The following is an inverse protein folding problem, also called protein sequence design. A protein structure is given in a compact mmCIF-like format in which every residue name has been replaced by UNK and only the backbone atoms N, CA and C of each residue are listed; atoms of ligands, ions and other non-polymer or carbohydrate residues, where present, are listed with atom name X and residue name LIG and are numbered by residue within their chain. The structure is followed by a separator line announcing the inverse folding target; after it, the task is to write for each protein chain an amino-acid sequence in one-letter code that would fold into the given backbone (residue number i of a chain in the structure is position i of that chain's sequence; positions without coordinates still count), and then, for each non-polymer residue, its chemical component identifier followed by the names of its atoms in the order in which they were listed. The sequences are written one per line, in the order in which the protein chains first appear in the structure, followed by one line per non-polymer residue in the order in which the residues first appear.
data_IF_883348895917
#
_entry.id   IF_883348895917
#
_cell.length_a   1.000
_cell.length_b   1.000
_cell.length_c   1.000
_cell.angle_alpha   90.00
_cell.angle_beta   90.00
_cell.angle_gamma   90.00
#
_symmetry.space_group_name_H-M   'P 1'
#
loop_
_entity.id
_entity.type
_entity.pdbx_description
1 polymer ?
#
# COMPACT_ATOMS: atom_id res chain seq x y z
N UNK A 1 1.02 -22.07 3.37
CA UNK A 1 1.35 -20.76 3.34
C UNK A 1 1.47 -20.18 2.08
N UNK A 2 1.52 -20.72 0.71
CA UNK A 2 1.17 -20.50 -0.64
C UNK A 2 -0.47 -19.81 -1.14
N UNK A 3 -0.84 -20.33 -0.37
CA UNK A 3 -2.63 -20.00 -0.47
C UNK A 3 -3.02 -18.83 0.08
N UNK A 4 -2.45 -18.33 1.64
CA UNK A 4 -2.84 -17.24 2.05
C UNK A 4 -2.29 -15.50 1.68
N UNK A 5 -0.87 -15.99 1.46
CA UNK A 5 0.14 -14.77 0.39
C UNK A 5 -0.10 -14.77 -0.66
N UNK A 6 -1.38 -15.90 -1.67
CA UNK A 6 -1.53 -15.52 -2.87
C UNK A 6 -2.92 -14.81 -2.77
N UNK A 7 -3.67 -15.34 -1.89
CA UNK A 7 -4.89 -14.12 -1.32
C UNK A 7 -4.82 -12.71 -0.93
N UNK A 8 -3.40 -12.31 -0.41
CA UNK A 8 -3.25 -10.73 -0.21
C UNK A 8 -3.06 -10.20 -1.47
N UNK A 9 -1.78 -11.11 -2.23
CA UNK A 9 -1.78 -10.86 -3.64
C UNK A 9 -2.86 -10.56 -5.09
N UNK A 10 -3.84 -11.45 -4.62
CA UNK A 10 -5.41 -10.78 -5.14
C UNK A 10 -6.19 -9.63 -4.47
N UNK A 11 -6.08 -9.59 -3.34
CA UNK A 11 -6.83 -8.50 -2.62
C UNK A 11 -5.96 -6.98 -3.08
N UNK A 12 -4.56 -6.95 -3.42
CA UNK A 12 -3.44 -5.80 -3.73
C UNK A 12 -3.72 -5.75 -5.15
N UNK A 13 -4.30 -6.55 -5.89
CA UNK A 13 -4.53 -6.29 -7.14
C UNK A 13 -6.11 -5.81 -7.39
N UNK A 14 -6.85 -5.66 -6.39
CA UNK A 14 -7.84 -5.42 -6.68
C UNK A 14 -7.95 -3.73 -6.05
N UNK A 15 -7.22 -3.88 -4.96
CA UNK A 15 -6.78 -2.43 -4.58
C UNK A 15 -6.72 -1.49 -5.52
N UNK A 16 -5.59 -2.15 -6.72
CA UNK A 16 -5.31 -1.12 -7.41
C UNK A 16 -6.05 -1.14 -8.97
N UNK A 17 -6.98 -1.78 -8.96
CA UNK A 17 -7.94 -2.05 -10.00
C UNK A 17 -9.45 -0.80 -9.65
N UNK A 18 -9.41 -0.59 -8.37
CA UNK A 18 -10.38 0.47 -8.13
C UNK A 18 -10.32 1.87 -8.82
N UNK A 19 -11.10 2.60 -9.55
CA UNK A 19 -10.70 3.85 -10.02
C UNK A 19 -10.41 4.85 -9.35
N UNK A 20 -9.51 5.91 -9.93
CA UNK A 20 -8.85 7.03 -9.24
C UNK A 20 -10.21 7.90 -8.51
N UNK A 21 -10.31 8.76 -7.32
CA UNK A 21 -11.06 8.90 -6.61
C UNK A 21 -12.34 8.28 -6.12
N UNK A 22 -12.04 7.02 -6.22
CA UNK A 22 -13.71 6.07 -5.21
C UNK A 22 -12.77 5.51 -4.27
N UNK A 23 -13.02 6.26 -3.29
CA UNK A 23 -12.85 6.12 -1.78
C UNK A 23 -13.61 5.15 -1.10
N UNK A 24 -14.52 4.85 -1.49
CA UNK A 24 -15.38 4.02 -0.92
C UNK A 24 -14.93 2.53 -1.19
N UNK A 25 -15.25 2.28 -2.19
CA UNK A 25 -14.25 1.14 -3.04
C UNK A 25 -12.97 0.96 -2.71
N UNK A 26 -11.99 2.02 -2.26
CA UNK A 26 -10.59 1.53 -2.31
C UNK A 26 -10.67 1.13 -1.24
N UNK A 27 -11.59 1.77 0.11
CA UNK A 27 -11.42 1.47 1.22
C UNK A 27 -12.14 -0.20 1.81
N UNK A 28 -12.80 -0.09 1.07
CA UNK A 28 -13.29 -1.72 0.54
C UNK A 28 -11.93 -2.70 0.40
N UNK A 29 -11.45 -2.59 -0.71
CA UNK A 29 -10.79 -3.42 -1.24
C UNK A 29 -9.27 -3.53 -0.28
N UNK A 30 -8.78 -1.89 0.35
CA UNK A 30 -7.76 -2.52 1.10
C UNK A 30 -8.45 -3.14 2.70
N UNK A 31 -9.38 -3.50 2.65
CA UNK A 31 -9.71 -3.56 4.24
C UNK A 31 -10.16 -5.23 3.72
N UNK A 32 -10.07 -5.93 2.76
CA UNK A 32 -10.16 -7.11 2.34
C UNK A 32 -8.69 -7.98 1.95
N UNK A 33 -7.72 -6.65 1.58
CA UNK A 33 -6.20 -6.69 1.91
C UNK A 33 -6.08 -6.54 3.10
N UNK A 34 -6.04 -5.81 4.34
CA UNK A 34 -5.93 -5.97 5.57
C UNK A 34 -6.58 -7.15 6.20
N UNK A 35 -7.42 -7.86 5.46
CA UNK A 35 -8.17 -9.10 6.61
C UNK A 35 -6.84 -10.36 6.38
N UNK A 36 -7.20 -10.68 4.49
CA UNK A 36 -6.17 -11.36 4.11
C UNK A 36 -4.45 -11.43 4.79
N UNK A 37 -3.63 -10.14 4.84
CA UNK A 37 -2.86 -10.12 5.67
C UNK A 37 -2.82 -10.68 7.25
N UNK A 38 -3.94 -9.88 7.76
CA UNK A 38 -3.81 -11.57 9.44
C UNK A 38 -4.29 -12.22 9.24
N UNK A 39 -4.98 -12.54 8.13
CA UNK A 39 -5.26 -14.59 8.38
C UNK A 39 -3.80 -15.02 7.50
N UNK A 40 -3.02 -14.53 6.55
CA UNK A 40 -1.48 -14.48 6.52
C UNK A 40 -0.85 -14.80 7.53
N UNK A 41 -0.86 -13.82 8.26
CA UNK A 41 0.18 -13.75 9.53
C UNK A 41 -0.37 -14.54 10.25
N UNK A 42 -1.51 -14.99 10.78
CA UNK A 42 -2.29 -16.23 11.51
C UNK A 42 -1.58 -17.42 10.75
N UNK A 43 -1.58 -17.83 9.85
CA UNK A 43 -1.12 -19.32 9.14
C UNK A 43 0.29 -20.17 9.50
N UNK A 44 0.79 -18.06 9.74
CA UNK A 44 2.56 -18.23 10.18
C UNK A 44 2.52 -19.27 11.37
N UNK A 45 2.00 -18.30 12.45
CA UNK A 45 1.81 -18.55 13.59
C UNK A 45 0.78 -19.72 14.27
N UNK A 46 0.60 -20.44 13.55
CA UNK A 46 -0.38 -21.45 14.54
C UNK A 46 -0.42 -22.36 12.82
N UNK A 47 -0.83 -23.47 13.87
CA UNK A 47 -0.92 -25.06 12.77
C UNK A 47 -2.36 -25.98 12.95
N UNK A 48 -3.16 -25.22 14.12
CA UNK A 48 -3.95 -25.24 14.41
C UNK A 48 -5.24 -25.53 13.27
N UNK A 49 -5.78 -26.32 12.94
CA UNK A 49 -6.87 -26.77 12.15
C UNK A 49 -8.11 -25.69 12.33
N UNK A 50 -8.26 -25.25 13.05
CA UNK A 50 -9.49 -24.15 13.08
C UNK A 50 -8.90 -22.90 12.64
N UNK A 51 -7.72 -22.67 11.77
CA UNK A 51 -7.73 -21.68 10.83
C UNK A 51 -8.09 -21.82 9.24
N UNK A 52 -8.80 -22.80 9.24
CA UNK A 52 -9.12 -23.05 7.70
C UNK A 52 -10.18 -22.55 7.49
N UNK A 53 -11.34 -21.93 8.48
CA UNK A 53 -12.53 -21.40 8.46
C UNK A 53 -12.12 -20.07 7.89
N UNK A 54 -10.94 -19.62 8.49
CA UNK A 54 -10.35 -17.84 8.36
C UNK A 54 -10.05 -17.98 6.70
N UNK A 55 -9.18 -19.21 6.35
CA UNK A 55 -9.03 -18.94 4.71
C UNK A 55 -10.04 -18.89 3.79
N UNK A 56 -11.13 -19.96 4.07
CA UNK A 56 -11.95 -19.77 3.61
C UNK A 56 -12.96 -18.14 3.63
N UNK A 57 -13.12 -17.98 4.52
CA UNK A 57 -13.51 -16.36 4.48
C UNK A 57 -12.63 -15.54 3.91
N UNK A 58 -11.57 -15.29 3.82
CA UNK A 58 -10.24 -14.39 3.42
C UNK A 58 -10.71 -14.37 1.35
N UNK A 59 -10.95 -15.85 1.28
CA UNK A 59 -11.19 -16.34 -0.58
C UNK A 59 -12.39 -15.87 -0.19
N UNK A 60 -13.59 -15.99 0.35
CA UNK A 60 -14.65 -15.20 0.23
C UNK A 60 -15.04 -13.95 -0.14
N UNK A 61 -14.06 -13.21 0.51
CA UNK A 61 -14.06 -11.28 0.79
C UNK A 61 -13.42 -11.00 -0.22
N UNK A 62 -12.07 -11.69 -0.78
CA UNK A 62 -11.50 -11.40 -1.73
C UNK A 62 -12.46 -11.29 -3.15
N UNK A 63 -13.25 -12.70 -2.97
CA UNK A 63 -14.29 -12.64 -4.51
C UNK A 63 -15.32 -11.85 -4.30
N UNK A 64 -15.86 -10.97 -2.95
CA UNK A 64 -16.96 -10.36 -3.33
C UNK A 64 -16.66 -9.11 -3.80
N UNK A 65 -15.39 -8.57 -2.87
CA UNK A 65 -15.00 -7.26 -4.17
C UNK A 65 -14.36 -7.20 -5.60
N UNK A 66 -14.41 -8.31 -5.81
CA UNK A 66 -13.91 -8.55 -7.29
C UNK A 66 -15.27 -8.28 -8.06
N UNK A 67 -16.31 -9.58 -7.38
CA UNK A 67 -17.78 -9.47 -8.00
C UNK A 67 -17.96 -8.32 -8.52
N UNK A 68 -17.46 -6.75 -7.46
CA UNK A 68 -18.28 -5.53 -7.39
C UNK A 68 -17.24 -4.57 -8.58
N UNK A 69 -16.45 -5.18 -8.91
CA UNK A 69 -15.66 -4.24 -10.02
C UNK A 69 -15.45 -4.80 -11.28
N UNK A 70 -15.25 -3.94 -12.12
CA UNK A 70 -14.89 -4.22 -13.33
C UNK A 70 -13.85 -5.16 -14.08
N UNK A 71 -13.85 -6.74 -13.82
CA UNK A 71 -13.01 -7.53 -14.11
C UNK A 71 -12.06 -7.10 -15.63
N UNK A 72 -12.47 -6.49 -16.23
CA UNK A 72 -11.32 -5.64 -17.45
C UNK A 72 -10.12 -4.78 -17.08
N UNK A 73 -10.29 -4.19 -15.55
CA UNK A 73 -9.03 -3.23 -15.85
C UNK A 73 -7.93 -4.16 -15.00
N UNK A 74 -8.26 -4.94 -14.26
CA UNK A 74 -7.06 -6.05 -13.82
C UNK A 74 -5.80 -6.56 -14.44
N UNK A 75 -6.07 -6.26 -15.78
CA UNK A 75 -4.88 -6.68 -16.78
C UNK A 75 -4.15 -5.09 -17.85
N UNK A 76 -4.74 -4.47 -17.50
CA UNK A 76 -3.77 -3.35 -17.91
C UNK A 76 -2.90 -2.49 -16.57
N UNK A 77 -2.98 -3.15 -15.32
CA UNK A 77 -1.78 -2.29 -14.70
C UNK A 77 -0.17 -2.44 -14.52
N UNK A 78 -0.01 -3.64 -15.88
CA UNK A 78 1.35 -3.69 -16.15
C UNK A 78 2.13 -2.97 -17.19
N UNK A 79 2.20 -1.70 -17.27
CA UNK A 79 1.83 -0.61 -18.53
C UNK A 79 4.31 -0.73 -17.92
N UNK A 80 4.72 -0.99 -18.38
CA UNK A 80 5.97 -0.82 -18.61
C UNK A 80 6.39 0.50 -18.88
N UNK A 81 7.01 1.62 -17.73
CA UNK A 81 7.59 2.47 -17.98
C UNK A 81 9.02 2.70 -18.33
N UNK A 82 9.04 3.59 -19.11
CA UNK A 82 10.30 3.86 -20.14
C UNK A 82 11.65 3.93 -19.40
N UNK A 83 12.63 2.93 -18.83
CA UNK A 83 13.63 2.94 -18.53
C UNK A 83 14.75 3.92 -19.17
N UNK A 84 14.37 5.18 -18.37
CA UNK A 84 15.43 6.62 -18.55
C UNK A 84 16.66 6.68 -17.74
N UNK A 85 17.87 6.45 -17.93
CA UNK A 85 18.89 5.95 -16.99
C UNK A 85 19.31 7.38 -17.00
N UNK A 86 19.54 8.09 -15.85
CA UNK A 86 20.41 9.27 -15.69
C UNK A 86 20.33 9.48 -14.34
N UNK A 87 21.85 9.43 -13.91
CA UNK A 87 22.71 10.01 -12.98
C UNK A 87 22.26 9.87 -11.46
N UNK A 88 23.22 9.24 -11.10
CA UNK A 88 23.19 8.91 -9.62
C UNK A 88 22.62 10.52 -8.44
N UNK A 89 21.49 9.91 -8.38
CA UNK A 89 20.52 10.52 -7.02
C UNK A 89 20.82 9.91 -5.64
N UNK A 90 21.18 10.52 -4.68
CA UNK A 90 21.38 10.17 -3.42
C UNK A 90 20.56 9.72 -2.90
N UNK A 91 19.94 8.31 -2.14
CA UNK A 91 18.79 7.27 -2.08
C UNK A 91 18.04 8.60 -1.11
N UNK A 92 19.16 9.24 -0.14
CA UNK A 92 17.82 10.05 1.02
C UNK A 92 17.04 10.95 -0.13
N UNK A 93 17.65 11.51 -1.14
CA UNK A 93 16.53 12.64 -1.88
C UNK A 93 15.85 12.17 -2.56
N UNK A 94 16.03 10.99 -2.85
CA UNK A 94 14.99 10.10 -3.74
C UNK A 94 13.83 9.77 -2.80
N UNK A 95 14.27 9.35 -1.45
CA UNK A 95 12.73 9.21 -0.38
C UNK A 95 12.23 10.29 -0.20
N UNK A 96 12.78 11.28 0.17
CA UNK A 96 12.11 12.98 -0.02
C UNK A 96 11.44 12.97 -0.81
N UNK A 97 11.84 12.70 -2.20
CA UNK A 97 10.96 13.38 -3.13
C UNK A 97 9.63 12.27 -3.28
N UNK A 98 9.65 11.03 -2.85
CA UNK A 98 8.70 9.96 -3.10
C UNK A 98 8.10 10.53 -1.56
N UNK A 99 8.41 10.64 -0.62
CA UNK A 99 7.59 11.61 0.56
C UNK A 99 6.53 12.53 -0.38
N UNK A 100 7.29 13.40 -0.41
CA UNK A 100 6.47 14.59 -1.01
C UNK A 100 5.53 14.33 -2.32
N UNK A 101 5.81 13.56 -2.67
CA UNK A 101 4.64 13.00 -4.17
C UNK A 101 3.74 12.23 -3.19
N UNK A 102 3.78 11.76 -2.78
CA UNK A 102 2.57 10.92 -1.76
C UNK A 102 1.93 11.60 -0.67
N UNK A 103 2.73 12.98 -0.20
CA UNK A 103 1.85 14.00 0.90
C UNK A 103 0.78 14.65 -0.65
N UNK A 104 1.49 14.76 -1.94
CA UNK A 104 0.85 15.58 -2.91
C UNK A 104 -0.33 15.32 -3.30
N UNK A 105 -0.44 13.81 -3.49
CA UNK A 105 -1.55 12.75 -3.90
C UNK A 105 -0.79 12.48 -5.08
N UNK A 106 -0.02 13.03 -5.65
CA UNK A 106 0.40 12.39 -7.10
C UNK A 106 1.19 10.92 -7.19
N UNK A 107 -0.01 9.93 -6.85
CA UNK A 107 0.34 8.97 -7.18
C UNK A 107 1.16 8.06 -8.23
N UNK A 108 1.43 8.53 -9.07
CA UNK A 108 1.33 7.87 -10.45
C UNK A 108 3.30 8.25 -10.29
N UNK A 109 3.22 9.63 -9.83
CA UNK A 109 5.05 10.03 -10.12
C UNK A 109 5.52 9.14 -8.67
N UNK A 110 4.56 9.26 -7.68
CA UNK A 110 5.30 8.61 -6.47
C UNK A 110 5.65 6.59 -6.82
N UNK A 111 4.80 5.98 -7.57
CA UNK A 111 5.31 4.52 -8.46
C UNK A 111 6.29 4.83 -8.92
N UNK A 112 6.48 5.60 -10.03
CA UNK A 112 7.47 5.70 -10.88
C UNK A 112 9.13 5.92 -10.20
N UNK A 113 8.83 7.09 -9.13
CA UNK A 113 10.03 7.18 -8.13
C UNK A 113 10.42 5.83 -7.36
N UNK A 114 9.63 5.36 -6.94
CA UNK A 114 9.43 3.73 -6.16
C UNK A 114 10.17 2.99 -6.95
N UNK A 115 9.67 3.09 -8.31
CA UNK A 115 10.45 1.95 -9.27
C UNK A 115 11.54 2.18 -9.24
N UNK A 116 11.76 3.37 -9.62
CA UNK A 116 13.44 3.82 -10.12
C UNK A 116 14.22 3.57 -8.92
N UNK A 117 13.89 3.83 -7.52
CA UNK A 117 14.63 3.65 -6.51
C UNK A 117 14.97 2.32 -6.50
N UNK A 118 14.50 1.23 -6.47
CA UNK A 118 14.16 -0.42 -6.21
C UNK A 118 15.01 -0.84 -7.10
N UNK A 119 15.15 -0.41 -8.73
CA UNK A 119 15.75 -0.75 -10.00
C UNK A 119 17.75 -0.56 -9.60
N UNK A 120 17.25 0.85 -8.60
CA UNK A 120 18.80 1.26 -8.35
C UNK A 120 19.76 0.34 -7.47
N UNK A 121 19.00 -0.81 -6.49
CA UNK A 121 19.17 -1.79 -5.96
C UNK A 121 19.53 -0.87 -4.70
N UNK A 122 18.79 -0.29 -4.45
CA UNK A 122 18.51 0.44 -2.80
C UNK A 122 17.65 -0.36 -2.31
N UNK A 123 17.41 0.24 -0.32
CA UNK A 123 16.89 -1.25 0.44
C UNK A 123 15.38 -1.18 0.14
N UNK A 124 14.36 -2.25 0.49
CA UNK A 124 13.32 -2.16 0.07
C UNK A 124 12.30 -1.54 1.14
N UNK A 125 13.35 -1.75 2.49
CA UNK A 125 12.71 -1.46 3.58
C UNK A 125 12.69 -0.01 4.27
N UNK A 126 14.08 0.72 3.49
CA UNK A 126 14.05 1.59 3.49
C UNK A 126 12.52 2.60 2.87
N UNK A 127 12.21 2.36 1.74
CA UNK A 127 10.89 2.52 0.69
C UNK A 127 9.66 2.41 1.73
N UNK A 128 9.46 1.16 2.32
CA UNK A 128 8.81 0.51 3.08
C UNK A 128 7.60 1.59 4.24
N UNK A 129 9.55 2.08 5.07
CA UNK A 129 9.51 3.06 5.76
C UNK A 129 8.92 4.74 5.87
N UNK A 130 9.39 5.01 4.37
CA UNK A 130 8.54 6.27 4.22
C UNK A 130 7.35 6.37 3.75
N UNK A 131 7.01 5.01 2.87
CA UNK A 131 5.47 4.65 3.26
C UNK A 131 4.80 4.44 3.90
N UNK A 132 4.74 4.09 5.17
CA UNK A 132 4.23 4.39 6.71
C UNK A 132 4.64 5.60 7.30
N UNK A 133 5.58 6.37 7.55
CA UNK A 133 5.85 7.75 7.43
C UNK A 133 4.74 8.12 7.19
N UNK A 134 4.48 8.13 5.28
CA UNK A 134 3.46 9.39 5.35
C UNK A 134 1.83 8.76 5.46
N UNK A 135 1.90 7.13 5.84
CA UNK A 135 0.49 6.72 6.23
C UNK A 135 0.03 7.01 7.68
N UNK A 136 1.42 6.58 8.50
CA UNK A 136 0.79 7.77 9.97
C UNK A 136 0.80 9.18 10.02
N UNK A 137 1.15 9.81 9.23
CA UNK A 137 1.38 11.24 9.43
C UNK A 137 -0.46 11.63 9.10
N UNK A 138 -0.94 10.84 7.94
CA UNK A 138 -2.13 10.96 7.93
C UNK A 138 -3.19 10.64 9.20
N UNK A 139 -2.54 9.24 9.38
CA UNK A 139 -3.64 9.38 10.75
C UNK A 139 -3.97 10.07 11.79
N UNK A 140 -2.68 10.85 12.27
CA UNK A 140 -2.37 11.51 12.81
C UNK A 140 -2.81 12.92 12.78
N UNK A 141 -3.23 13.51 11.41
CA UNK A 141 -3.76 14.34 10.91
C UNK A 141 -5.69 14.04 11.21
N UNK A 142 -6.02 12.76 10.88
CA UNK A 142 -7.68 11.83 10.90
C UNK A 142 -8.20 12.44 12.65
N UNK A 143 -6.74 12.27 13.39
CA UNK A 143 -7.06 11.94 15.01
C UNK A 143 -7.55 10.34 15.33
N UNK A 144 -7.31 10.24 16.36
CA UNK A 144 -7.78 9.09 16.80
C UNK A 144 -8.97 8.91 17.08
N UNK A 145 -10.39 9.45 16.92
CA UNK A 145 -11.39 8.81 16.89
C UNK A 145 -11.87 8.55 15.33
N UNK A 146 -10.79 9.12 14.75
CA UNK A 146 -11.19 8.55 13.34
C UNK A 146 -11.78 6.79 13.10
N UNK A 147 -12.50 6.46 12.28
CA UNK A 147 -13.25 5.03 12.07
C UNK A 147 -12.03 4.77 11.08
N UNK A 148 -11.70 5.55 10.34
CA UNK A 148 -10.40 5.22 9.57
C UNK A 148 -9.30 5.08 10.01
N UNK A 149 -7.94 4.41 9.56
CA UNK A 149 -6.55 4.45 10.05
C UNK A 149 -6.01 3.87 8.56
N UNK A 150 -5.33 4.80 8.11
CA UNK A 150 -4.55 4.93 6.73
C UNK A 150 -3.28 3.29 7.09
N UNK A 151 -2.51 3.72 8.06
CA UNK A 151 -1.13 2.87 8.66
C UNK A 151 -1.76 1.59 8.38
N UNK A 152 -2.44 1.26 9.28
CA UNK A 152 -3.03 -0.62 9.44
C UNK A 152 -2.64 -1.29 8.02
N UNK A 153 -3.58 -0.24 6.65
CA UNK A 153 -3.69 -0.81 5.52
C UNK A 153 -2.26 -0.48 4.76
N UNK A 154 -1.70 0.27 5.22
CA UNK A 154 -0.04 0.77 4.19
C UNK A 154 0.39 -0.30 4.39
N UNK A 155 0.52 -0.52 5.95
CA UNK A 155 1.10 -1.83 6.28
C UNK A 155 1.20 -3.03 6.27
N UNK A 156 -0.24 -3.70 5.73
CA UNK A 156 -0.34 -4.57 5.65
C UNK A 156 0.27 -4.84 3.60
N UNK A 157 -0.12 -4.02 3.27
CA UNK A 157 0.52 -3.68 2.12
C UNK A 157 2.33 -4.10 2.06
N UNK A 158 2.83 -3.02 2.55
CA UNK A 158 4.18 -3.06 2.66
C UNK A 158 4.95 -4.57 3.37
N UNK A 159 4.16 -4.74 4.45
CA UNK A 159 4.16 -6.56 5.33
C UNK A 159 4.69 -7.46 4.01
N UNK A 160 3.29 -7.41 3.35
CA UNK A 160 3.21 -8.84 2.26
C UNK A 160 4.58 -8.37 1.47
N UNK A 161 4.29 -7.33 1.17
CA UNK A 161 5.44 -6.95 -0.47
C UNK A 161 7.11 -7.41 0.21
N UNK A 162 7.44 -7.10 2.08
CA UNK A 162 8.39 -7.48 2.48
C UNK A 162 9.28 -8.94 2.73
N UNK A 163 7.70 -9.45 2.52
CA UNK A 163 7.48 -10.86 3.29
C UNK A 163 7.54 -12.19 2.06
N UNK A 164 6.92 -11.36 0.69
CA UNK A 164 5.98 -11.97 -0.29
C UNK A 164 7.26 -13.47 -0.78
N UNK A 165 6.74 -14.69 -0.61
CA UNK A 165 7.96 -15.83 -1.20
C UNK A 165 8.43 -15.85 -2.26
N UNK A 166 9.40 -16.02 -2.88
CA UNK A 166 10.66 -15.76 -3.75
C UNK A 166 9.63 -16.46 -5.13
N UNK A 167 8.63 -17.94 -4.81
CA UNK A 167 7.79 -18.38 -5.81
C UNK A 167 6.86 -17.17 -6.55
N UNK A 168 6.67 -16.48 -5.50
CA UNK A 168 5.33 -15.28 -5.73
C UNK A 168 6.00 -14.10 -6.64
N UNK A 169 7.40 -13.64 -6.34
CA UNK A 169 7.53 -12.48 -6.32
C UNK A 169 7.46 -11.73 -7.58
N UNK A 170 7.73 -12.74 -8.70
CA UNK A 170 7.59 -11.62 -10.30
C UNK A 170 6.58 -10.56 -10.32
N UNK A 171 5.28 -10.49 -10.89
CA UNK A 171 4.55 -9.63 -10.83
C UNK A 171 3.85 -9.25 -9.81
N UNK A 172 3.93 -9.92 -8.76
CA UNK A 172 3.22 -9.64 -7.15
C UNK A 172 3.70 -8.68 -6.36
N UNK A 173 5.09 -8.27 -6.69
CA UNK A 173 5.31 -7.70 -6.00
C UNK A 173 5.11 -6.04 -6.37
N UNK A 174 5.03 -5.88 -7.16
CA UNK A 174 4.80 -4.33 -8.17
C UNK A 174 3.26 -4.14 -7.68
N UNK A 175 2.65 -5.37 -7.59
CA UNK A 175 0.87 -5.15 -6.94
C UNK A 175 0.99 -4.70 -5.77
N UNK A 176 1.76 -5.36 -4.82
CA UNK A 176 2.05 -4.80 -3.51
C UNK A 176 2.52 -3.65 -2.90
N UNK A 177 3.80 -3.58 -3.88
CA UNK A 177 4.44 -1.73 -3.57
C UNK A 177 3.00 -0.85 -4.02
N UNK A 178 2.49 -0.71 -5.58
CA UNK A 178 1.44 -0.44 -5.78
C UNK A 178 0.45 0.23 -4.95
N UNK A 179 -0.17 -0.75 -4.80
CA UNK A 179 -1.61 -0.69 -3.43
C UNK A 179 -0.85 0.08 -1.94
N UNK A 180 0.60 -0.18 -1.52
CA UNK A 180 0.88 0.23 -0.59
C UNK A 180 0.96 2.27 -0.86
N UNK A 181 1.49 2.26 -1.54
CA UNK A 181 1.77 3.45 -2.25
C UNK A 181 0.37 4.68 -2.84
N UNK A 182 -0.24 3.32 -3.31
CA UNK A 182 -2.05 4.08 -3.58
C UNK A 182 -2.66 4.56 -2.52
N UNK A 183 -2.67 3.33 -1.61
CA UNK A 183 -3.03 3.63 -0.44
C UNK A 183 -2.68 5.03 0.86
N UNK A 184 -1.50 4.65 1.21
CA UNK A 184 -0.95 6.21 1.25
C UNK A 184 -0.99 7.96 1.05
N UNK A 185 -1.11 7.81 -0.80
CA UNK A 185 -1.46 8.68 -1.56
C UNK A 185 -2.96 9.43 -1.55
N UNK A 186 -3.85 8.50 -1.74
CA UNK A 186 -5.36 8.61 -2.13
C UNK A 186 -6.13 8.67 -0.74
N UNK A 187 -5.57 8.07 0.44
CA UNK A 187 -6.32 8.59 1.41
C UNK A 187 -6.39 9.54 2.16
N UNK A 188 -6.01 11.33 1.06
CA UNK A 188 -6.11 12.64 1.63
C UNK A 188 -6.49 12.94 2.55
N UNK A 189 -6.21 13.63 3.49
CA UNK A 189 -7.40 14.30 4.91
C UNK A 189 -6.65 16.11 4.68
N UNK A 190 -7.77 16.86 4.25
CA UNK A 190 -7.11 18.17 4.74
C UNK A 190 -6.30 18.43 5.75
N UNK A 191 -5.40 19.44 4.75
CA UNK A 191 -4.15 19.40 5.79
C UNK A 191 -4.28 20.43 7.21
N UNK A 192 -5.72 20.52 7.87
CA UNK A 192 -5.94 21.64 8.86
C UNK A 192 -5.26 21.21 9.95
N UNK A 193 -5.04 20.08 10.77
CA UNK A 193 -3.90 19.39 11.76
C UNK A 193 -2.46 19.96 11.92
N UNK A 194 -2.04 19.26 10.64
CA UNK A 194 -0.56 19.20 10.00
C UNK A 194 -0.36 21.42 10.16
N UNK A 195 -1.18 21.59 9.33
CA UNK A 195 -1.32 23.59 9.58
C UNK A 195 -0.47 23.56 10.79
N UNK A 196 -1.62 23.71 11.50
CA UNK A 196 -2.34 24.03 13.23
C UNK A 196 -0.74 23.87 13.51
N UNK A 197 -0.25 22.67 13.61
CA UNK A 197 1.11 22.36 14.27
C UNK A 197 2.01 23.31 14.06
N UNK A 198 1.95 23.41 12.83
CA UNK A 198 3.54 24.04 12.14
C UNK A 198 3.44 25.08 11.96
N UNK A 199 1.94 25.94 12.37
CA UNK A 199 1.91 27.21 12.72
C UNK A 199 2.15 27.27 14.51
N UNK A 200 1.98 26.48 15.17
CA UNK A 200 1.82 26.68 16.43
C UNK A 200 3.71 26.70 16.79
N UNK A 201 3.98 25.34 16.21
CA UNK A 201 5.92 25.08 15.96
C UNK A 201 6.14 26.59 15.28
N UNK A 202 6.04 27.52 14.49
CA UNK A 202 6.89 28.93 14.13
C UNK A 202 6.04 29.44 14.95
N UNK A 203 5.47 29.84 15.75
CA UNK A 203 5.14 30.87 16.69
C UNK A 203 5.91 30.95 17.99
N UNK A 204 6.62 29.63 18.63
CA UNK A 204 7.32 30.00 19.40
C UNK A 204 8.79 29.81 19.01
N UNK A 205 9.42 29.95 17.77
CA UNK A 205 10.91 30.43 17.91
C UNK A 205 10.48 31.80 17.05
#
# INVERSE_FOLDING_TARGET
MGAAAGMALAAAAQVNAVPQGDTDALLRAAHVLLYTHAVHVATQHTQNPEIWPLLYTAACAVNSVRASGNAAELERGASSVPSTVAGGLIPTSMLRKLEQQMEEGDTASALAGARRYLQMGHPPRALAGIIGSVAAARDVQRGLDSTLHVLPLVAAAAEEYLNLPSALAGGGQNALLTAAIRLASEFQTGHALADRVRTAMSAQM
#
